data_IF_602799388957
#
_entry.id   IF_602799388957
#
_cell.length_a   1.000
_cell.length_b   1.000
_cell.length_c   1.000
_cell.angle_alpha   90.00
_cell.angle_beta   90.00
_cell.angle_gamma   90.00
#
_symmetry.space_group_name_H-M   'P 1'
#
loop_
_entity.id
_entity.type
_entity.pdbx_description
1 polymer ?
#
# COMPACT_ATOMS: atom_id res chain seq x y z
N UNK A 1 27.69 -29.05 27.26
CA UNK A 1 27.18 -28.08 28.71
C UNK A 1 26.76 -26.48 27.66
N UNK A 2 25.88 -26.65 27.91
CA UNK A 2 24.72 -25.30 27.61
C UNK A 2 24.99 -23.89 27.90
N UNK A 3 25.57 -22.98 27.23
CA UNK A 3 26.23 -21.89 28.31
C UNK A 3 24.69 -20.73 27.71
N UNK A 4 23.93 -20.09 28.58
CA UNK A 4 23.33 -18.77 28.42
C UNK A 4 23.46 -17.92 28.30
N UNK A 5 22.71 -17.18 27.07
CA UNK A 5 23.15 -15.77 26.37
C UNK A 5 22.72 -14.69 27.69
N UNK A 6 23.92 -14.00 27.56
CA UNK A 6 23.83 -12.63 27.99
C UNK A 6 22.10 -11.92 28.06
N UNK A 7 21.79 -11.10 28.90
CA UNK A 7 20.42 -10.30 29.22
C UNK A 7 20.34 -9.54 27.73
N UNK A 8 21.31 -8.90 27.34
CA UNK A 8 21.67 -8.20 26.39
C UNK A 8 22.34 -8.55 25.09
N UNK A 9 22.06 -9.88 24.43
CA UNK A 9 22.99 -10.42 23.93
C UNK A 9 22.88 -9.32 22.02
N UNK A 10 24.67 -9.16 22.17
CA UNK A 10 25.30 -8.18 20.78
C UNK A 10 25.56 -9.40 19.41
N UNK A 11 25.38 -8.84 18.43
CA UNK A 11 25.62 -9.64 17.60
C UNK A 11 26.92 -9.25 17.37
N UNK A 12 27.62 -8.40 17.28
CA UNK A 12 29.22 -7.64 17.59
C UNK A 12 29.87 -8.75 18.48
N UNK A 13 29.52 -8.94 20.00
CA UNK A 13 30.18 -9.51 20.50
C UNK A 13 29.98 -10.91 20.74
N UNK A 14 29.74 -11.66 19.51
CA UNK A 14 29.27 -12.93 19.49
C UNK A 14 30.08 -13.29 18.38
N UNK A 15 30.45 -12.67 17.67
CA UNK A 15 30.99 -12.55 16.40
C UNK A 15 32.45 -12.70 16.47
N UNK A 16 32.91 -11.36 17.76
CA UNK A 16 34.27 -11.17 18.22
C UNK A 16 34.48 -12.96 19.11
N UNK A 17 33.35 -13.56 19.59
CA UNK A 17 33.65 -14.32 20.37
C UNK A 17 33.90 -15.65 19.43
N UNK A 18 33.53 -16.12 18.47
CA UNK A 18 33.47 -17.26 17.53
C UNK A 18 35.27 -16.40 16.53
N UNK A 19 35.48 -15.30 16.71
CA UNK A 19 36.49 -15.44 15.85
C UNK A 19 37.59 -15.64 16.83
N UNK A 20 37.86 -15.38 18.42
CA UNK A 20 38.14 -15.78 19.55
C UNK A 20 38.03 -17.72 19.81
N UNK A 21 37.36 -18.21 19.45
CA UNK A 21 37.17 -19.64 19.89
C UNK A 21 37.92 -20.34 18.59
N UNK A 22 37.96 -19.61 17.33
CA UNK A 22 38.75 -20.28 16.16
C UNK A 22 40.04 -20.33 16.35
N UNK A 23 40.51 -18.81 17.23
CA UNK A 23 42.13 -18.35 17.14
C UNK A 23 42.44 -19.74 18.82
N UNK A 24 41.43 -20.32 19.23
CA UNK A 24 42.02 -20.67 20.62
C UNK A 24 41.57 -22.55 20.68
N UNK A 25 40.30 -22.76 19.98
CA UNK A 25 40.15 -24.07 19.89
C UNK A 25 40.48 -25.19 18.62
N UNK A 26 40.27 -24.44 17.36
CA UNK A 26 40.53 -25.14 16.45
C UNK A 26 41.18 -23.88 15.26
N UNK A 27 42.47 -24.20 14.41
CA UNK A 27 42.48 -23.39 13.70
C UNK A 27 41.84 -23.29 12.22
N UNK A 28 41.00 -23.56 12.16
CA UNK A 28 39.99 -24.62 11.17
C UNK A 28 39.33 -23.19 10.21
N UNK A 29 38.13 -23.42 9.75
CA UNK A 29 37.59 -22.25 9.20
C UNK A 29 36.50 -21.21 10.17
N UNK A 30 36.20 -20.28 9.45
CA UNK A 30 35.32 -19.28 10.57
C UNK A 30 34.14 -19.95 10.96
N UNK A 31 33.71 -20.17 9.82
CA UNK A 31 32.25 -21.06 9.48
C UNK A 31 31.82 -22.19 10.93
N UNK A 32 32.94 -22.53 11.25
CA UNK A 32 32.94 -24.29 12.23
C UNK A 32 32.82 -23.29 13.68
N UNK A 33 33.56 -22.52 13.91
CA UNK A 33 33.55 -21.57 15.20
C UNK A 33 31.88 -21.08 15.29
N UNK A 34 31.69 -20.32 14.28
CA UNK A 34 29.98 -20.23 14.37
C UNK A 34 29.16 -21.05 14.65
N UNK A 35 29.64 -22.36 14.42
CA UNK A 35 28.22 -23.38 14.74
C UNK A 35 28.91 -23.89 15.82
N UNK A 36 29.87 -24.35 16.24
CA UNK A 36 30.27 -24.63 17.31
C UNK A 36 30.12 -23.54 18.80
N UNK A 37 29.81 -22.69 18.03
CA UNK A 37 29.27 -21.65 19.42
C UNK A 37 27.98 -20.91 19.57
N UNK A 38 27.10 -21.69 18.45
CA UNK A 38 25.82 -21.34 18.26
C UNK A 38 25.24 -22.68 18.74
N UNK A 39 25.84 -23.92 18.62
CA UNK A 39 25.90 -25.17 20.02
C UNK A 39 26.12 -25.11 21.08
N UNK A 40 26.87 -24.10 21.27
CA UNK A 40 27.26 -23.62 23.13
C UNK A 40 26.35 -23.09 23.27
N UNK A 41 25.46 -22.36 22.66
CA UNK A 41 24.35 -21.50 23.17
C UNK A 41 23.13 -22.22 23.01
N UNK A 42 22.88 -24.09 22.74
CA UNK A 42 21.85 -24.24 22.78
C UNK A 42 20.93 -24.12 20.95
N UNK A 43 21.45 -23.74 20.20
CA UNK A 43 21.05 -23.46 18.52
C UNK A 43 22.05 -24.42 17.72
N UNK A 44 20.92 -24.57 16.72
CA UNK A 44 21.40 -25.73 15.52
C UNK A 44 22.80 -25.22 15.04
N UNK A 45 22.41 -23.85 14.05
CA UNK A 45 23.63 -22.87 13.21
C UNK A 45 23.70 -21.39 13.70
N UNK A 46 24.43 -20.94 13.70
CA UNK A 46 24.64 -19.64 13.68
C UNK A 46 23.84 -18.94 13.19
N UNK A 47 22.72 -19.01 11.74
CA UNK A 47 21.51 -18.33 11.38
C UNK A 47 20.71 -18.39 12.39
N UNK A 48 19.99 -19.13 12.92
CA UNK A 48 19.17 -19.61 14.19
C UNK A 48 19.37 -18.54 15.32
N UNK A 49 21.18 -18.79 15.57
CA UNK A 49 21.14 -17.78 17.14
C UNK A 49 21.17 -15.98 16.56
N UNK A 50 21.75 -16.28 14.95
CA UNK A 50 21.83 -14.37 14.95
C UNK A 50 20.64 -13.85 14.39
N UNK A 51 19.17 -14.99 14.53
CA UNK A 51 17.75 -14.64 14.13
C UNK A 51 17.40 -14.43 15.15
N UNK A 52 17.72 -15.38 16.39
CA UNK A 52 17.41 -15.06 17.75
C UNK A 52 17.60 -13.42 18.49
N UNK A 53 19.21 -13.70 18.67
CA UNK A 53 19.76 -12.35 18.77
C UNK A 53 19.32 -10.75 18.28
N UNK A 54 18.80 -10.99 16.56
CA UNK A 54 18.06 -9.95 16.31
C UNK A 54 16.81 -9.83 16.82
N UNK A 55 16.22 -10.90 16.77
CA UNK A 55 14.65 -10.63 17.60
C UNK A 55 14.63 -10.40 18.68
N UNK A 56 15.36 -10.72 19.70
CA UNK A 56 15.48 -10.04 20.88
C UNK A 56 16.06 -8.63 21.28
N UNK A 57 16.85 -7.91 20.15
CA UNK A 57 17.05 -7.05 19.98
C UNK A 57 16.01 -5.41 19.61
N UNK A 58 15.15 -6.08 18.92
CA UNK A 58 14.06 -5.43 18.17
C UNK A 58 12.54 -5.11 19.34
N UNK A 59 12.46 -3.70 19.14
CA UNK A 59 11.66 -3.19 20.04
C UNK A 59 10.52 -3.85 19.67
N UNK A 60 9.00 -3.78 20.69
CA UNK A 60 7.79 -4.28 19.96
C UNK A 60 7.35 -4.04 18.89
N UNK A 61 7.77 -2.78 18.62
CA UNK A 61 7.33 -2.06 17.26
C UNK A 61 8.10 -2.97 16.09
N UNK A 62 9.41 -2.97 16.07
CA UNK A 62 9.96 -3.46 15.03
C UNK A 62 9.73 -5.05 14.74
N UNK A 63 9.74 -5.65 16.03
CA UNK A 63 8.99 -7.47 15.96
C UNK A 63 7.93 -7.47 15.42
N UNK A 64 7.03 -5.99 15.73
CA UNK A 64 5.58 -6.04 14.52
C UNK A 64 5.60 -6.27 13.54
N UNK A 65 7.18 -5.17 12.70
CA UNK A 65 7.05 -4.77 11.32
C UNK A 65 7.71 -5.98 10.65
N UNK A 66 8.42 -6.22 11.68
CA UNK A 66 9.12 -7.67 11.10
C UNK A 66 7.64 -9.11 10.51
N UNK A 67 7.47 -9.62 11.46
CA UNK A 67 6.25 -10.37 11.43
C UNK A 67 5.11 -10.14 10.51
N UNK A 68 4.93 -8.77 10.24
CA UNK A 68 3.71 -8.35 8.69
C UNK A 68 4.59 -8.40 7.95
N UNK A 69 6.15 -8.11 7.39
CA UNK A 69 6.77 -8.63 6.71
C UNK A 69 7.01 -9.91 6.37
N UNK A 70 7.43 -10.99 7.10
CA UNK A 70 7.22 -12.33 6.74
C UNK A 70 5.65 -13.03 7.23
N UNK A 71 5.12 -11.97 6.69
CA UNK A 71 3.32 -12.70 6.90
C UNK A 71 2.69 -13.40 8.06
N UNK A 72 3.92 -13.69 9.50
CA UNK A 72 3.48 -13.91 10.24
C UNK A 72 2.33 -13.50 11.05
N UNK A 73 1.02 -14.09 10.81
CA UNK A 73 -0.55 -13.95 11.54
C UNK A 73 -0.29 -14.12 13.02
N UNK A 74 -0.07 -15.43 13.35
CA UNK A 74 0.23 -15.66 14.93
C UNK A 74 1.03 -14.91 15.41
N UNK A 75 2.29 -14.69 15.01
CA UNK A 75 3.26 -13.99 15.49
C UNK A 75 3.22 -12.31 15.67
N UNK A 76 2.56 -11.45 14.84
CA UNK A 76 1.80 -10.53 15.12
C UNK A 76 0.79 -10.43 16.05
N UNK A 77 -0.33 -11.50 15.86
CA UNK A 77 -1.52 -11.64 17.32
C UNK A 77 -0.73 -11.48 18.87
N UNK A 78 0.72 -12.65 18.95
CA UNK A 78 0.92 -12.64 20.14
C UNK A 78 1.52 -10.96 20.25
N UNK A 79 2.38 -10.48 19.48
CA UNK A 79 2.86 -9.27 20.00
C UNK A 79 1.80 -8.37 20.39
N UNK A 80 0.54 -7.91 20.03
CA UNK A 80 -0.14 -7.25 19.54
C UNK A 80 -1.35 -7.22 21.30
N UNK A 81 -1.42 -8.98 21.59
CA UNK A 81 -1.99 -9.63 23.26
C UNK A 81 -0.96 -9.11 23.97
N UNK A 82 0.50 -9.22 23.59
CA UNK A 82 1.66 -9.12 25.03
C UNK A 82 1.51 -7.59 25.18
N UNK A 83 1.48 -6.79 24.28
CA UNK A 83 2.15 -5.58 24.09
C UNK A 83 0.72 -4.36 23.63
N UNK A 84 0.40 -3.54 24.81
CA UNK A 84 -0.63 -3.03 24.55
C UNK A 84 -0.37 -1.68 23.72
N UNK A 85 0.39 -1.29 24.22
CA UNK A 85 1.01 -0.29 23.71
C UNK A 85 1.47 0.05 22.31
N UNK A 86 1.31 -1.54 21.48
CA UNK A 86 1.25 -1.53 19.85
C UNK A 86 -0.21 -1.62 19.12
N UNK A 87 -1.54 -1.60 20.10
CA UNK A 87 -2.96 -1.85 19.68
C UNK A 87 -3.18 -0.09 19.57
N UNK A 88 -2.66 0.79 20.72
CA UNK A 88 -2.65 2.53 20.76
C UNK A 88 -2.44 2.99 19.77
N UNK A 89 -1.21 2.06 19.51
CA UNK A 89 -0.56 2.74 18.33
C UNK A 89 -0.78 1.92 16.59
N UNK A 90 -1.35 1.21 16.55
CA UNK A 90 -1.84 0.32 15.39
C UNK A 90 -1.77 0.96 14.10
N UNK A 91 -2.63 2.51 14.01
CA UNK A 91 -3.07 3.30 13.53
C UNK A 91 -1.77 4.03 12.62
N UNK A 92 -0.30 4.51 13.61
CA UNK A 92 0.22 5.16 13.11
C UNK A 92 1.64 4.39 11.99
N UNK A 93 1.98 5.22 11.67
CA UNK A 93 3.29 4.59 10.54
C UNK A 93 4.40 4.12 11.19
N UNK A 94 4.22 2.33 10.75
CA UNK A 94 5.27 1.48 10.98
C UNK A 94 6.94 2.53 11.14
N UNK A 95 7.52 1.68 12.45
CA UNK A 95 8.79 2.40 11.89
C UNK A 95 9.90 1.24 10.76
N UNK A 96 11.04 2.45 10.46
CA UNK A 96 11.25 2.66 9.22
C UNK A 96 10.67 1.59 8.54
N UNK A 97 9.51 2.27 7.76
CA UNK A 97 8.19 1.84 6.58
C UNK A 97 7.96 3.17 6.27
N UNK A 98 8.61 2.76 4.54
CA UNK A 98 8.18 3.60 3.58
C UNK A 98 6.56 4.28 3.47
N UNK A 99 6.80 6.16 2.91
CA UNK A 99 5.40 6.35 3.06
C UNK A 99 4.36 6.77 3.65
N UNK A 100 5.12 6.71 4.88
CA UNK A 100 4.08 6.64 6.37
C UNK A 100 3.06 5.48 6.24
N UNK A 101 3.42 4.21 5.81
CA UNK A 101 2.85 3.37 6.07
C UNK A 101 1.99 2.66 7.21
N UNK A 102 0.70 2.22 7.33
CA UNK A 102 0.77 1.94 9.28
C UNK A 102 0.87 0.34 8.62
N UNK A 103 0.42 -0.76 9.68
CA UNK A 103 0.63 -2.19 9.70
C UNK A 103 -0.49 -2.90 8.85
N UNK A 104 -1.89 -2.06 8.67
CA UNK A 104 -3.38 -2.57 7.88
C UNK A 104 -2.30 -2.67 6.31
N UNK A 105 -1.94 -1.45 6.30
CA UNK A 105 -1.53 -1.13 4.59
C UNK A 105 -0.47 -2.01 4.24
N UNK A 106 0.53 -2.50 5.03
CA UNK A 106 1.57 -3.12 4.80
C UNK A 106 1.33 -4.77 4.83
N UNK A 107 0.28 -5.28 5.49
CA UNK A 107 -0.55 -6.34 5.06
C UNK A 107 -1.31 -6.36 3.77
N UNK A 108 -1.97 -5.13 3.44
CA UNK A 108 -2.69 -5.30 2.36
C UNK A 108 -2.00 -5.37 0.66
N UNK A 109 -0.46 -4.93 1.02
CA UNK A 109 0.41 -4.73 0.12
C UNK A 109 0.73 -6.13 -0.48
N UNK A 110 0.84 -7.09 0.47
CA UNK A 110 1.46 -7.93 0.64
C UNK A 110 -0.14 -9.81 0.59
N UNK A 111 -1.26 -8.61 0.16
CA UNK A 111 -2.51 -9.84 -0.19
C UNK A 111 -2.85 -10.93 1.39
N UNK A 112 -2.11 -10.62 2.13
CA UNK A 112 -2.39 -11.41 3.37
C UNK A 112 -3.01 -11.10 3.72
N UNK A 113 -4.37 -12.66 3.93
CA UNK A 113 -5.62 -12.52 4.74
C UNK A 113 -5.27 -12.49 6.05
N UNK A 114 -4.58 -13.36 6.50
CA UNK A 114 -4.24 -13.88 7.88
C UNK A 114 -4.02 -12.75 8.81
N UNK A 115 -3.40 -11.91 8.29
CA UNK A 115 -2.50 -10.98 9.21
C UNK A 115 -3.30 -9.33 9.00
N UNK A 116 -4.26 -9.57 7.84
CA UNK A 116 -5.52 -8.36 7.84
C UNK A 116 -6.28 -8.64 9.00
N UNK A 117 -6.49 -9.75 9.06
CA UNK A 117 -7.54 -10.24 9.89
C UNK A 117 -6.98 -9.74 11.29
N UNK A 118 -6.49 -10.57 11.84
CA UNK A 118 -5.61 -9.97 13.18
C UNK A 118 -5.69 -8.37 13.22
N UNK A 119 -4.69 -7.62 12.62
CA UNK A 119 -4.68 -6.43 12.81
C UNK A 119 -6.20 -5.63 12.96
N UNK A 120 -7.31 -5.99 11.84
CA UNK A 120 -8.52 -5.32 12.01
C UNK A 120 -8.93 -5.76 13.68
N UNK A 121 -8.99 -6.94 14.07
CA UNK A 121 -9.22 -7.39 15.35
C UNK A 121 -8.42 -6.88 16.20
N UNK A 122 -7.22 -6.43 16.62
CA UNK A 122 -7.07 -5.84 17.08
C UNK A 122 -7.61 -3.82 17.12
N UNK A 123 -8.07 -3.52 16.35
CA UNK A 123 -8.12 -2.52 16.11
C UNK A 123 -7.97 -1.37 15.15
N UNK A 124 -7.11 -1.78 14.23
CA UNK A 124 -6.90 -0.92 12.94
C UNK A 124 -7.78 -0.79 11.83
N UNK A 125 -7.69 0.34 11.91
CA UNK A 125 -9.13 1.41 10.81
C UNK A 125 -8.59 1.23 9.80
N UNK A 126 -9.71 0.84 9.08
CA UNK A 126 -9.74 -0.06 7.24
C UNK A 126 -9.70 1.90 5.88
N UNK A 127 -10.41 2.54 7.13
CA UNK A 127 -10.35 4.32 6.18
C UNK A 127 -8.88 4.54 6.51
N UNK A 128 -8.41 4.17 7.53
CA UNK A 128 -6.81 4.58 7.56
C UNK A 128 -5.92 5.15 6.30
N UNK A 129 -6.20 5.84 5.44
CA UNK A 129 -5.26 6.51 4.48
C UNK A 129 -3.40 6.66 5.26
N UNK A 130 -2.57 6.39 4.06
CA UNK A 130 -0.95 6.68 4.63
C UNK A 130 -0.64 7.74 4.69
N UNK A 131 0.26 8.13 5.95
CA UNK A 131 0.61 9.66 6.16
C UNK A 131 1.70 9.97 5.19
N UNK A 132 1.17 10.33 4.11
CA UNK A 132 2.44 10.45 2.69
C UNK A 132 2.18 12.68 2.18
N UNK A 133 2.93 12.85 2.36
CA UNK A 133 3.05 14.20 2.18
C UNK A 133 2.30 15.12 1.40
N UNK A 134 2.36 13.64 -0.31
CA UNK A 134 2.30 14.58 -1.60
C UNK A 134 0.46 14.10 -1.51
N UNK A 135 -0.10 13.30 -0.36
CA UNK A 135 -1.03 12.53 -0.82
C UNK A 135 -0.96 11.37 0.23
N UNK A 136 -1.89 10.79 1.24
CA UNK A 136 -1.83 9.41 1.56
C UNK A 136 -2.92 8.76 0.31
N UNK A 137 -2.27 7.13 0.65
CA UNK A 137 -3.15 6.16 0.32
C UNK A 137 -3.77 5.54 0.74
N UNK A 138 -5.11 4.92 0.34
CA UNK A 138 -6.04 4.38 0.89
C UNK A 138 -5.39 2.67 0.42
N UNK A 139 -6.56 1.85 1.44
CA UNK A 139 -6.18 0.75 1.25
C UNK A 139 -6.66 -0.41 -0.41
N UNK A 140 -7.37 0.25 -0.87
CA UNK A 140 -8.06 -0.17 -2.09
C UNK A 140 -7.18 0.92 -3.28
N UNK A 141 -5.87 1.28 -3.36
CA UNK A 141 -5.61 2.29 -4.41
C UNK A 141 -4.39 1.67 -4.98
N UNK A 142 -3.77 0.61 -4.16
CA UNK A 142 -2.66 -0.15 -4.11
C UNK A 142 -3.20 -1.68 -3.77
N UNK A 143 -3.92 -2.12 -3.41
CA UNK A 143 -4.47 -3.59 -3.53
C UNK A 143 -4.49 -4.29 -4.50
N UNK A 144 -4.30 -5.70 -4.28
CA UNK A 144 -4.11 -6.94 -5.49
C UNK A 144 -6.16 -6.40 -5.84
N UNK A 145 -6.27 -7.18 -6.94
CA UNK A 145 -7.80 -6.85 -7.12
C UNK A 145 -8.62 -7.88 -6.60
N UNK A 146 -7.34 -8.87 -6.49
CA UNK A 146 -8.39 -10.33 -5.75
C UNK A 146 -8.98 -10.24 -4.60
N UNK A 147 -7.95 -9.11 -3.86
CA UNK A 147 -8.53 -8.81 -2.20
C UNK A 147 -9.46 -7.83 -2.31
N UNK A 148 -10.13 -7.16 -3.27
CA UNK A 148 -11.02 -6.04 -2.91
C UNK A 148 -12.13 -6.05 -2.29
N UNK A 149 -13.02 -7.24 -2.89
CA UNK A 149 -14.34 -7.93 -2.20
C UNK A 149 -13.64 -8.22 -0.54
N UNK A 150 -12.48 -8.98 -0.51
CA UNK A 150 -12.08 -9.35 1.22
C UNK A 150 -12.92 -8.33 1.82
N UNK A 151 -11.76 -6.96 1.31
CA UNK A 151 -11.64 -5.83 2.42
C UNK A 151 -13.21 -4.96 2.34
N UNK A 152 -13.84 -5.03 1.05
CA UNK A 152 -15.19 -4.49 1.47
C UNK A 152 -16.17 -5.19 2.25
N UNK A 153 -16.49 -6.28 2.40
CA UNK A 153 -16.75 -7.32 3.44
C UNK A 153 -16.31 -6.77 4.70
N UNK A 154 -14.88 -6.04 4.92
CA UNK A 154 -14.94 -5.55 6.61
C UNK A 154 -15.02 -4.55 6.60
N UNK A 155 -15.49 -2.97 5.55
CA UNK A 155 -15.97 -2.25 5.55
C UNK A 155 -15.27 -1.03 4.20
N UNK A 156 -14.27 -1.47 3.71
CA UNK A 156 -13.55 -0.98 3.07
C UNK A 156 -14.59 -0.73 2.00
N UNK A 157 -14.03 1.06 1.81
CA UNK A 157 -15.73 1.77 0.87
C UNK A 157 -14.40 2.03 -0.53
N UNK A 158 -14.97 1.78 -1.51
CA UNK A 158 -14.93 1.76 -3.14
C UNK A 158 -14.84 3.34 -2.86
N UNK A 159 -13.71 4.01 -3.70
CA UNK A 159 -14.21 5.76 -3.49
C UNK A 159 -13.61 5.32 -4.95
N UNK A 160 -13.67 7.24 -5.62
CA UNK A 160 -13.49 7.72 -6.94
C UNK A 160 -12.46 6.85 -7.47
N UNK A 161 -11.22 6.74 -6.82
CA UNK A 161 -9.35 6.40 -6.77
C UNK A 161 -9.90 5.14 -7.47
N UNK A 162 -10.00 4.28 -6.66
CA UNK A 162 -10.45 3.00 -6.15
C UNK A 162 -11.56 2.17 -7.68
N UNK A 163 -12.35 2.81 -7.86
CA UNK A 163 -13.60 2.47 -8.64
C UNK A 163 -12.72 3.01 -10.44
N UNK A 164 -12.09 4.27 -10.08
CA UNK A 164 -11.55 4.41 -11.73
C UNK A 164 -10.52 3.14 -11.98
N UNK A 165 -9.15 3.00 -10.98
CA UNK A 165 -8.47 2.21 -10.73
C UNK A 165 -8.75 0.54 -11.31
N UNK A 166 -10.01 0.47 -10.98
CA UNK A 166 -10.24 -1.47 -10.96
C UNK A 166 -11.04 -1.06 -12.02
N UNK A 167 -11.58 0.18 -12.53
CA UNK A 167 -12.80 0.24 -14.03
C UNK A 167 -14.25 -0.05 -13.73
N UNK A 168 -14.76 -0.15 -12.21
CA UNK A 168 -15.90 -0.04 -12.03
C UNK A 168 -16.90 1.02 -12.36
N UNK A 169 -17.18 1.11 -13.96
CA UNK A 169 -17.93 2.32 -14.62
C UNK A 169 -19.51 2.69 -13.95
N UNK A 170 -20.22 1.29 -13.65
CA UNK A 170 -21.13 2.40 -12.55
C UNK A 170 -21.09 2.42 -11.56
N UNK A 171 -20.51 1.98 -10.50
CA UNK A 171 -19.75 2.52 -9.15
C UNK A 171 -19.42 3.80 -9.35
N UNK A 172 -18.83 4.76 -10.75
CA UNK A 172 -18.24 5.66 -11.30
C UNK A 172 -19.05 6.41 -11.19
N UNK A 173 -19.97 5.86 -11.96
CA UNK A 173 -21.26 6.92 -12.59
C UNK A 173 -22.67 6.77 -11.18
N UNK A 174 -22.51 6.62 -10.52
CA UNK A 174 -23.01 6.31 -8.94
C UNK A 174 -22.33 7.62 -8.06
N UNK A 175 -21.02 7.84 -8.04
CA UNK A 175 -20.20 8.36 -6.88
C UNK A 175 -19.92 10.09 -7.86
N UNK A 176 -20.16 9.85 -9.17
CA UNK A 176 -20.00 11.43 -9.93
C UNK A 176 -21.42 11.76 -10.14
N UNK A 177 -22.44 11.27 -10.05
CA UNK A 177 -24.35 11.76 -9.95
C UNK A 177 -24.35 12.24 -8.70
N UNK A 178 -23.79 11.59 -7.55
CA UNK A 178 -23.81 12.28 -5.69
C UNK A 178 -23.24 13.30 -6.10
N UNK A 179 -21.66 13.55 -6.22
CA UNK A 179 -21.37 14.65 -6.18
C UNK A 179 -20.00 15.11 -7.38
N UNK A 180 -20.39 15.90 -8.39
CA UNK A 180 -19.69 16.18 -9.28
C UNK A 180 -18.49 16.31 -9.19
N UNK A 181 -17.41 17.37 -7.46
CA UNK A 181 -16.25 17.54 -7.76
C UNK A 181 -15.36 16.26 -7.32
N UNK A 182 -16.09 15.19 -6.99
CA UNK A 182 -14.87 13.80 -6.96
C UNK A 182 -14.59 13.75 -7.59
N UNK A 183 -14.49 14.03 -9.33
CA UNK A 183 -13.66 13.90 -10.18
C UNK A 183 -12.15 14.85 -10.05
N UNK A 184 -11.80 15.64 -9.31
CA UNK A 184 -11.01 16.39 -8.68
C UNK A 184 -10.74 15.93 -7.60
N UNK A 185 -11.19 14.90 -7.08
CA UNK A 185 -10.98 14.73 -5.42
C UNK A 185 -9.11 14.16 -5.96
N UNK A 186 -8.67 14.72 -4.67
CA UNK A 186 -6.95 14.49 -4.55
C UNK A 186 -7.10 13.08 -4.15
N UNK A 187 -6.25 11.80 -4.57
CA UNK A 187 -5.52 10.84 -3.92
C UNK A 187 -4.32 10.40 -3.53
N UNK A 188 -3.97 9.19 -3.40
CA UNK A 188 -1.94 9.01 -3.56
C UNK A 188 -1.40 9.70 -4.37
N UNK A 189 -0.52 10.32 -3.80
CA UNK A 189 0.34 11.30 -4.99
C UNK A 189 -0.54 12.60 -5.06
N UNK A 190 -1.74 13.38 -4.58
CA UNK A 190 -2.48 14.27 -5.35
C UNK A 190 -2.64 13.77 -6.26
N UNK A 191 -2.83 12.49 -6.76
CA UNK A 191 -3.62 12.42 -8.40
C UNK A 191 -4.79 12.35 -7.99
N UNK A 192 -5.47 12.77 -9.52
CA UNK A 192 -7.33 12.61 -9.43
C UNK A 192 -7.61 11.15 -10.48
N UNK A 193 -9.11 10.63 -10.14
CA UNK A 193 -9.68 9.44 -10.66
C UNK A 193 -8.76 9.33 -12.20
N UNK A 194 -8.98 10.49 -12.87
CA UNK A 194 -8.66 10.31 -14.71
C UNK A 194 -7.38 9.76 -14.87
N UNK A 195 -5.96 10.16 -13.08
CA UNK A 195 -4.87 9.29 -13.94
C UNK A 195 -4.74 8.16 -13.62
N UNK A 196 -6.25 7.18 -13.12
CA UNK A 196 -6.29 5.94 -12.81
C UNK A 196 -6.72 5.01 -14.00
N UNK A 197 -7.42 6.09 -14.88
CA UNK A 197 -8.42 5.62 -15.46
C UNK A 197 -7.24 4.90 -17.09
N UNK A 198 -7.38 3.46 -16.69
CA UNK A 198 -6.96 2.75 -17.83
C UNK A 198 -7.68 2.27 -19.23
N UNK A 199 -8.77 2.79 -18.86
CA UNK A 199 -9.12 2.93 -20.70
C UNK A 199 -10.43 4.03 -21.15
N UNK A 200 -9.83 3.96 -22.50
CA UNK A 200 -10.43 4.86 -23.31
C UNK A 200 -11.91 5.01 -23.33
N UNK A 201 -13.01 4.27 -22.87
CA UNK A 201 -13.94 5.35 -22.27
C UNK A 201 -14.11 5.58 -21.24
N UNK A 202 -13.31 5.62 -19.80
CA UNK A 202 -12.89 6.03 -18.62
C UNK A 202 -12.36 7.56 -19.33
N UNK A 203 -11.77 8.06 -20.26
CA UNK A 203 -11.22 9.06 -20.75
C UNK A 203 -12.50 9.95 -21.20
N UNK A 204 -13.66 9.04 -21.79
CA UNK A 204 -14.55 10.09 -22.50
C UNK A 204 -15.61 10.57 -20.97
N UNK A 205 -15.56 9.69 -20.30
CA UNK A 205 -16.43 9.74 -19.13
C UNK A 205 -16.20 10.63 -18.43
N UNK A 206 -14.86 10.89 -17.98
CA UNK A 206 -13.91 11.88 -16.89
C UNK A 206 -14.24 13.04 -18.01
N UNK A 207 -13.62 13.15 -19.51
CA UNK A 207 -13.66 14.07 -20.55
C UNK A 207 -15.12 14.98 -20.36
N UNK A 208 -16.16 14.45 -20.94
CA UNK A 208 -17.61 14.71 -20.80
C UNK A 208 -17.70 15.61 -19.51
N UNK A 209 -17.57 14.68 -17.96
CA UNK A 209 -18.27 15.31 -16.85
C UNK A 209 -17.30 16.81 -16.73
N UNK A 210 -15.86 16.63 -16.94
CA UNK A 210 -15.23 18.12 -16.41
C UNK A 210 -15.55 19.09 -17.48
N UNK A 211 -16.28 18.79 -18.75
CA UNK A 211 -16.74 19.61 -19.23
C UNK A 211 -17.68 20.30 -18.45
N UNK A 212 -18.99 20.00 -18.45
CA UNK A 212 -20.00 20.20 -17.93
C UNK A 212 -20.04 21.03 -16.26
N UNK A 213 -19.23 20.48 -15.42
CA UNK A 213 -19.07 20.75 -13.57
C UNK A 213 -18.37 22.18 -14.56
N UNK A 214 -17.16 22.63 -15.39
CA UNK A 214 -16.54 23.46 -15.77
C UNK A 214 -17.55 24.60 -16.65
N UNK A 215 -18.82 24.01 -17.28
CA UNK A 215 -20.00 24.90 -17.67
C UNK A 215 -20.27 25.60 -17.05
N UNK A 216 -20.53 24.64 -15.34
CA UNK A 216 -21.50 25.34 -14.17
C UNK A 216 -20.66 26.98 -13.95
N UNK A 217 -19.94 27.22 -14.03
CA UNK A 217 -19.22 28.07 -13.08
C UNK A 217 -18.93 29.15 -14.21
N UNK A 218 -19.53 29.17 -15.57
CA UNK A 218 -19.59 30.17 -16.64
C UNK A 218 -21.00 31.08 -16.90
N UNK A 219 -21.95 31.09 -15.96
CA UNK A 219 -23.22 31.60 -16.18
C UNK A 219 -23.53 33.08 -15.28
N UNK A 220 -22.38 33.32 -14.98
CA UNK A 220 -22.16 34.59 -14.15
C UNK A 220 -21.01 35.97 -14.34
N UNK A 221 -20.90 36.07 -15.70
CA UNK A 221 -20.25 37.07 -16.19
C UNK A 221 -19.93 37.27 -17.68
N UNK A 222 -21.21 37.90 -18.86
CA UNK A 222 -20.24 37.85 -19.94
C UNK A 222 -19.28 39.21 -19.96
N UNK A 223 -17.93 38.55 -19.82
CA UNK A 223 -17.27 39.75 -20.54
C UNK A 223 -15.97 38.41 -21.09
N UNK A 224 -16.08 38.45 -22.97
CA UNK A 224 -14.85 38.03 -23.38
C UNK A 224 -13.67 38.26 -22.71
N UNK A 225 -12.41 37.74 -22.79
CA UNK A 225 -11.41 37.47 -22.87
C UNK A 225 -10.38 36.98 -24.21
N UNK A 226 -9.98 38.12 -25.05
CA UNK A 226 -9.54 37.87 -26.15
C UNK A 226 -7.98 36.76 -25.26
N UNK A 227 -7.71 36.63 -26.45
CA UNK A 227 -6.32 35.88 -26.86
C UNK A 227 -5.30 35.32 -25.63
N UNK A 228 -4.99 34.00 -25.26
CA UNK A 228 -3.30 33.65 -24.76
C UNK A 228 -3.53 32.14 -25.17
N UNK A 229 -2.17 31.66 -25.40
CA UNK A 229 -1.93 30.32 -25.82
C UNK A 229 -1.66 29.51 -25.47
N UNK A 230 -2.32 28.59 -25.22
CA UNK A 230 -1.69 27.10 -24.85
C UNK A 230 -2.52 25.89 -25.68
N UNK A 231 -2.63 25.34 -27.16
CA UNK A 231 -3.08 24.51 -27.75
C UNK A 231 -1.94 24.51 -28.60
N UNK A 232 -1.20 23.16 -28.45
CA UNK A 232 -0.60 22.25 -29.30
C UNK A 232 -0.85 21.24 -29.10
N UNK A 233 -1.26 20.18 -28.36
CA UNK A 233 -1.23 18.77 -28.35
C UNK A 233 -2.46 18.38 -28.13
N UNK A 234 -3.61 19.33 -28.57
CA UNK A 234 -5.17 18.84 -28.27
C UNK A 234 -5.85 18.78 -29.92
N UNK A 235 -5.10 18.93 -30.91
CA UNK A 235 -5.83 19.13 -32.26
C UNK A 235 -5.60 17.44 -33.07
N UNK A 236 -4.46 16.62 -32.43
CA UNK A 236 -4.65 15.38 -33.03
C UNK A 236 -5.83 14.23 -32.59
N UNK A 237 -6.02 14.56 -31.08
CA UNK A 237 -6.95 13.88 -30.44
C UNK A 237 -8.25 14.32 -30.81
N UNK A 238 -8.82 15.38 -31.12
CA UNK A 238 -9.90 15.87 -31.28
C UNK A 238 -10.23 15.83 -32.99
N UNK A 239 -9.71 15.07 -33.91
CA UNK A 239 -9.58 15.05 -35.52
C UNK A 239 -10.03 13.36 -35.01
N UNK A 240 -9.22 12.60 -34.21
CA UNK A 240 -9.42 10.90 -33.54
C UNK A 240 -10.98 10.97 -33.27
N UNK A 241 -11.15 11.73 -31.92
CA UNK A 241 -11.81 11.19 -31.26
C UNK A 241 -13.54 11.83 -32.35
N UNK A 242 -13.67 12.59 -33.20
CA UNK A 242 -14.75 13.14 -33.90
C UNK A 242 -14.88 11.69 -35.08
N UNK A 243 -14.18 11.19 -35.12
CA UNK A 243 -14.00 10.57 -36.60
C UNK A 243 -14.60 8.93 -35.97
N UNK A 244 -14.06 8.46 -34.66
CA UNK A 244 -14.74 7.29 -34.00
C UNK A 244 -16.19 7.64 -33.75
N UNK A 245 -16.51 8.96 -33.23
CA UNK A 245 -17.91 9.10 -32.49
C UNK A 245 -19.06 8.70 -33.89
N UNK A 246 -18.78 9.42 -35.11
CA UNK A 246 -19.30 9.14 -36.12
C UNK A 246 -19.47 7.87 -36.87
N UNK A 247 -18.78 6.73 -36.57
CA UNK A 247 -18.67 5.49 -36.94
C UNK A 247 -19.42 4.84 -36.00
N UNK A 248 -19.69 5.14 -34.96
CA UNK A 248 -20.20 4.44 -33.79
C UNK A 248 -22.04 4.81 -34.23
N UNK A 249 -22.36 5.66 -34.04
CA UNK A 249 -23.39 6.36 -34.23
C UNK A 249 -24.24 5.96 -35.24
N UNK A 250 -23.37 5.24 -36.68
CA UNK A 250 -24.16 5.03 -37.82
C UNK A 250 -24.17 3.41 -37.73
N UNK A 251 -23.58 3.05 -37.04
CA UNK A 251 -24.04 1.39 -36.93
C UNK A 251 -25.35 1.03 -35.56
N UNK A 252 -25.56 1.87 -34.72
CA UNK A 252 -26.72 1.53 -34.19
C UNK A 252 -27.83 2.45 -34.77
N UNK A 253 -28.20 2.83 -35.94
CA UNK A 253 -28.98 3.20 -36.33
C UNK A 253 -29.63 2.06 -37.52
N UNK A 254 -28.59 1.19 -37.94
CA UNK A 254 -29.04 0.18 -39.00
C UNK A 254 -28.91 -1.10 -38.11
N UNK A 255 -29.09 -1.13 -36.66
CA UNK A 255 -29.56 -2.22 -35.64
C UNK A 255 -31.24 -2.02 -35.57
N UNK A 256 -31.79 -1.25 -35.70
CA UNK A 256 -33.07 -0.94 -35.20
C UNK A 256 -34.22 -1.09 -36.45
N UNK A 257 -33.81 -1.48 -37.70
CA UNK A 257 -34.74 -2.12 -38.26
C UNK A 257 -34.86 -3.31 -39.24
#
# INVERSE_FOLDING_TARGET
>A
MFRELPAKPSLEYLRKQAKQLQRTASPGKLADAHHALAREYGFADWARLKSYVITLGLTPAEALTAAIRDQGAQRARELLESYPELRAKINKPLPNYGFGQHALFAAVQRSDRATIDVLLDAGADIHKRTEWWAGGFGLLDDCDPTLVNFLVERGAVIDVHAAARLGMIARQTELVAADQNVVHAKGGDGQTPLHFASRLRLLGFFWIMVQRSTRSTWTTNLRRPSTCCVLSKSVTIHKIVRTSLAILYRKDAEATC
#
